data_IF_752517929690
#
_entry.id   IF_752517929690
#
_cell.length_a   1.000
_cell.length_b   1.000
_cell.length_c   1.000
_cell.angle_alpha   90.00
_cell.angle_beta   90.00
_cell.angle_gamma   90.00
#
_symmetry.space_group_name_H-M   'P 1'
#
loop_
_entity.id
_entity.type
_entity.pdbx_description
1 polymer ?
#
# COMPACT_ATOMS: atom_id res chain seq x y z
N UNK A 1 6.56 20.21 -13.10
CA UNK A 1 4.96 19.73 -12.91
C UNK A 1 4.73 20.97 -12.22
N UNK A 2 3.36 21.45 -12.07
CA UNK A 2 2.85 22.76 -11.25
C UNK A 2 3.33 22.54 -9.95
N UNK A 3 4.37 23.12 -9.41
CA UNK A 3 4.72 23.51 -8.12
C UNK A 3 4.90 22.29 -7.16
N UNK A 4 4.73 21.00 -6.99
CA UNK A 4 5.20 20.44 -6.09
C UNK A 4 6.65 20.34 -5.68
N UNK A 5 7.11 20.49 -4.73
CA UNK A 5 8.97 20.20 -4.26
C UNK A 5 9.15 18.90 -4.64
N UNK A 6 10.72 18.80 -4.70
CA UNK A 6 11.16 17.54 -5.04
C UNK A 6 11.24 16.65 -3.80
N UNK A 7 10.72 17.35 -2.35
CA UNK A 7 10.64 16.28 -1.23
C UNK A 7 9.21 15.57 -1.31
N UNK A 8 8.41 16.24 -1.79
CA UNK A 8 7.31 15.59 -2.13
C UNK A 8 7.41 14.32 -3.04
N UNK A 9 7.52 14.94 -4.45
CA UNK A 9 7.54 13.70 -4.88
C UNK A 9 8.41 12.26 -4.39
N UNK A 10 9.98 12.87 -3.80
CA UNK A 10 10.34 11.59 -3.08
C UNK A 10 9.75 11.17 -2.22
N UNK A 11 8.68 11.28 -1.55
CA UNK A 11 7.91 11.15 -0.47
C UNK A 11 6.92 10.29 -1.37
N UNK A 12 6.24 10.53 -2.74
CA UNK A 12 5.58 9.75 -3.25
C UNK A 12 5.79 8.56 -3.92
N UNK A 13 7.04 8.59 -4.32
CA UNK A 13 7.63 8.06 -5.12
C UNK A 13 8.31 6.63 -4.27
N UNK A 14 8.77 7.07 -3.04
CA UNK A 14 9.10 6.19 -1.84
C UNK A 14 7.76 5.15 -0.95
N UNK A 15 6.59 6.06 -0.94
CA UNK A 15 5.48 5.64 -0.58
C UNK A 15 5.03 4.71 -1.45
N UNK A 16 4.99 4.43 -2.74
CA UNK A 16 4.53 4.01 -3.79
C UNK A 16 5.14 2.52 -3.81
N UNK A 17 6.61 2.42 -3.54
CA UNK A 17 7.66 1.40 -3.62
C UNK A 17 6.66 0.60 -2.24
N UNK A 18 6.99 1.25 -1.08
CA UNK A 18 6.86 0.80 -0.30
C UNK A 18 5.70 0.14 -0.15
N UNK A 19 4.17 0.52 -0.96
CA UNK A 19 3.00 -0.20 -0.68
C UNK A 19 3.20 -0.99 -1.68
N UNK A 20 3.65 -0.84 -2.86
CA UNK A 20 3.90 -2.57 -4.03
C UNK A 20 4.75 -3.45 -2.99
N UNK A 21 5.87 -3.11 -2.04
CA UNK A 21 6.62 -3.93 -1.40
C UNK A 21 5.65 -4.42 -0.54
N UNK A 22 4.99 -4.14 0.36
CA UNK A 22 3.73 -4.83 0.89
C UNK A 22 2.69 -5.25 0.43
N UNK A 23 2.29 -5.28 -0.72
CA UNK A 23 1.42 -6.23 -1.93
C UNK A 23 2.49 -7.34 -1.77
N UNK A 24 3.46 -7.25 -2.81
CA UNK A 24 4.50 -8.49 -2.73
C UNK A 24 4.47 -9.37 -1.45
N UNK A 25 5.07 -8.60 -0.19
CA UNK A 25 5.19 -9.66 1.52
C UNK A 25 3.83 -10.46 1.77
N UNK A 26 2.88 -9.33 1.60
CA UNK A 26 1.53 -10.03 1.56
C UNK A 26 0.97 -11.47 0.94
N UNK A 27 1.52 -11.80 -0.28
CA UNK A 27 1.23 -12.24 -0.96
C UNK A 27 2.07 -13.42 -1.25
N UNK A 28 3.26 -13.32 -1.15
CA UNK A 28 4.79 -14.49 -0.02
C UNK A 28 4.11 -14.72 0.59
N UNK A 29 3.22 -14.17 1.73
CA UNK A 29 2.70 -15.00 2.98
C UNK A 29 1.94 -15.55 2.80
N UNK A 30 0.67 -15.19 1.96
CA UNK A 30 -0.30 -15.91 1.67
C UNK A 30 -0.25 -17.31 1.10
N UNK A 31 1.17 -17.42 0.03
CA UNK A 31 1.50 -18.48 -0.59
C UNK A 31 1.93 -19.44 0.13
N UNK A 32 2.86 -18.97 0.99
CA UNK A 32 3.31 -19.69 2.36
C UNK A 32 2.41 -21.06 3.29
N UNK A 33 1.58 -20.06 3.56
CA UNK A 33 0.96 -20.38 4.69
C UNK A 33 -0.25 -21.39 3.86
N UNK A 34 -0.25 -21.68 2.63
CA UNK A 34 -1.12 -22.37 1.79
C UNK A 34 -0.15 -23.48 1.59
N UNK A 35 0.85 -23.27 1.01
CA UNK A 35 1.89 -24.46 0.86
C UNK A 35 2.19 -25.30 2.02
N UNK A 36 2.02 -24.60 3.16
CA UNK A 36 2.52 -25.78 4.05
C UNK A 36 1.39 -25.97 5.41
N UNK A 37 0.40 -25.28 5.34
CA UNK A 37 -0.88 -25.70 6.16
C UNK A 37 -2.27 -26.18 5.11
N UNK A 38 -2.09 -25.83 3.87
CA UNK A 38 -3.23 -25.92 3.00
C UNK A 38 -4.44 -24.70 3.44
N UNK A 39 -5.54 -25.20 2.81
CA UNK A 39 -6.81 -24.07 3.14
C UNK A 39 -7.48 -24.90 3.75
N UNK A 40 -7.44 -24.42 5.71
CA UNK A 40 -8.19 -25.21 6.47
C UNK A 40 -9.34 -24.04 7.17
N UNK A 41 -9.96 -24.38 8.04
CA UNK A 41 -10.66 -23.32 9.01
C UNK A 41 -10.37 -23.47 9.75
N UNK A 42 -8.78 -22.86 10.00
CA UNK A 42 -7.75 -22.16 10.95
C UNK A 42 -7.09 -20.94 9.89
N UNK A 43 -6.43 -21.59 8.79
CA UNK A 43 -5.87 -20.77 7.78
C UNK A 43 -6.86 -19.73 7.05
N UNK A 44 -7.73 -20.19 6.74
CA UNK A 44 -8.86 -19.71 5.83
C UNK A 44 -8.95 -18.15 6.12
N UNK A 45 -9.19 -17.59 7.60
CA UNK A 45 -9.54 -16.23 7.96
C UNK A 45 -8.35 -15.31 7.78
N UNK A 46 -7.26 -16.01 8.19
CA UNK A 46 -5.86 -14.94 7.80
C UNK A 46 -5.42 -15.57 6.16
N UNK A 47 -5.82 -16.19 5.47
CA UNK A 47 -5.47 -16.01 3.73
C UNK A 47 -6.54 -14.76 2.86
N UNK A 48 -7.74 -14.58 3.73
CA UNK A 48 -8.67 -13.80 4.05
C UNK A 48 -8.23 -12.21 4.45
N UNK A 49 -7.29 -12.46 5.53
CA UNK A 49 -6.59 -11.42 5.75
C UNK A 49 -5.69 -10.58 4.81
N UNK A 50 -4.97 -11.56 4.42
CA UNK A 50 -3.89 -11.59 3.66
C UNK A 50 -4.00 -10.65 2.46
N UNK A 51 -5.44 -11.20 1.73
CA UNK A 51 -6.19 -10.74 0.62
C UNK A 51 -6.46 -8.92 0.77
N UNK A 52 -7.44 -9.14 1.96
CA UNK A 52 -7.81 -7.85 2.23
C UNK A 52 -6.56 -6.70 2.36
N UNK A 53 -4.97 -6.77 3.08
CA UNK A 53 -4.01 -6.30 2.81
C UNK A 53 -3.64 -6.04 1.59
N UNK A 54 -3.79 -6.67 0.34
CA UNK A 54 -3.51 -6.45 -0.90
C UNK A 54 -4.23 -5.54 -1.05
N UNK A 55 -5.48 -5.31 -1.43
CA UNK A 55 -6.74 -4.33 -1.31
C UNK A 55 -6.48 -3.00 -0.77
N UNK A 56 -6.38 -3.28 0.49
CA UNK A 56 -5.97 -1.79 1.24
C UNK A 56 -4.62 -1.37 0.56
N UNK A 57 -3.81 -1.85 -0.01
CA UNK A 57 -2.72 -0.97 -0.35
C UNK A 57 -2.71 -0.24 -1.89
N UNK A 58 -3.22 -1.20 -2.56
CA UNK A 58 -3.77 -0.98 -3.74
C UNK A 58 -4.44 0.24 -3.98
N UNK A 59 -5.47 0.63 -3.32
CA UNK A 59 -6.27 1.66 -3.36
C UNK A 59 -5.63 2.82 -3.03
N UNK A 60 -4.47 3.41 -2.54
CA UNK A 60 -3.94 4.39 -2.24
C UNK A 60 -2.39 4.46 -3.48
N UNK A 61 -2.18 3.00 -3.60
CA UNK A 61 -1.31 3.10 -5.02
C UNK A 61 -2.09 3.91 -6.10
N UNK A 62 -2.69 3.37 -6.26
CA UNK A 62 -3.57 3.62 -8.12
C UNK A 62 -3.98 4.83 -7.66
N UNK A 63 -4.15 5.76 -6.56
CA UNK A 63 -4.64 6.99 -6.52
C UNK A 63 -3.04 7.77 -6.70
N UNK A 64 -2.34 7.28 -6.07
CA UNK A 64 -1.52 8.23 -5.89
C UNK A 64 -0.54 7.99 -7.34
N UNK A 65 -0.94 6.94 -8.18
CA UNK A 65 -0.48 7.00 -9.28
C UNK A 65 -0.99 7.95 -10.70
N UNK A 66 -2.22 8.08 -10.19
CA UNK A 66 -3.15 9.02 -11.22
C UNK A 66 -3.03 10.05 -10.99
N UNK A 67 -2.87 10.48 -9.71
CA UNK A 67 -2.97 11.94 -9.42
C UNK A 67 -1.60 12.77 -9.61
N UNK A 68 -0.46 11.97 -9.62
CA UNK A 68 0.89 12.40 -10.25
C UNK A 68 0.70 12.96 -11.70
N UNK A 69 0.41 12.39 -12.99
CA UNK A 69 0.43 12.84 -13.90
C UNK A 69 -0.92 13.86 -14.33
N UNK A 70 -1.40 13.85 -13.53
CA UNK A 70 -2.76 14.95 -13.38
C UNK A 70 -2.55 16.32 -13.23
N UNK A 71 -1.77 16.35 -11.76
CA UNK A 71 -0.91 17.69 -11.61
C UNK A 71 0.10 18.30 -12.56
N UNK A 72 0.47 17.36 -13.19
CA UNK A 72 1.76 17.75 -14.28
C UNK A 72 0.59 18.48 -15.41
N UNK A 73 -0.51 18.59 -15.99
CA UNK A 73 -1.01 19.35 -16.82
C UNK A 73 -1.66 20.58 -16.37
N UNK A 74 -1.52 20.82 -14.82
CA UNK A 74 -1.92 22.23 -14.63
C UNK A 74 -0.49 23.27 -14.22
N UNK A 75 -0.83 24.76 -15.16
CA UNK A 75 0.42 25.18 -14.96
C UNK A 75 -0.42 26.85 -15.02
N UNK A 76 0.41 28.20 -14.37
CA UNK A 76 1.62 27.66 -13.36
C UNK A 76 1.64 27.35 -11.99
N UNK A 77 0.24 26.60 -11.69
CA UNK A 77 0.06 26.15 -10.31
C UNK A 77 -0.73 25.55 -10.51
N UNK A 78 -0.98 24.45 -9.79
CA UNK A 78 -2.40 23.35 -9.26
C UNK A 78 -3.04 23.89 -8.40
N UNK A 79 -4.68 23.05 -8.94
CA UNK A 79 -5.90 24.06 -8.07
C UNK A 79 -5.48 23.26 -6.67
N UNK A 80 -5.97 23.75 -5.34
CA UNK A 80 -5.51 23.58 -4.11
C UNK A 80 -6.08 22.51 -3.72
N UNK A 81 -7.45 21.79 -4.36
CA UNK A 81 -8.25 20.81 -4.17
C UNK A 81 -7.55 19.67 -4.59
N UNK A 82 -6.50 20.05 -5.55
CA UNK A 82 -5.91 18.85 -6.29
C UNK A 82 -4.82 18.26 -5.52
N UNK A 83 -4.33 19.37 -5.00
CA UNK A 83 -2.85 19.07 -3.71
C UNK A 83 -3.60 18.60 -2.84
N UNK A 84 -4.57 19.48 -1.97
CA UNK A 84 -4.83 18.25 -0.63
C UNK A 84 -5.38 17.43 -0.71
N UNK A 85 -6.14 16.64 -1.96
CA UNK A 85 -6.34 15.41 -2.28
C UNK A 85 -4.93 14.92 -2.32
N UNK A 86 -3.86 15.26 -3.33
CA UNK A 86 -2.55 14.37 -3.03
C UNK A 86 -2.40 14.32 -1.59
N UNK A 87 -2.17 15.42 -0.53
CA UNK A 87 -1.30 14.96 0.19
C UNK A 87 -2.53 14.16 1.25
N UNK A 88 -3.83 14.11 1.41
CA UNK A 88 -4.77 13.67 2.01
C UNK A 88 -4.41 11.73 1.43
N UNK A 89 -3.85 11.89 0.18
CA UNK A 89 -3.65 10.12 -0.47
C UNK A 89 -1.87 9.93 0.19
N UNK A 90 -1.66 10.68 0.39
CA UNK A 90 -0.14 10.39 0.98
C UNK A 90 -0.43 10.25 2.68
N UNK A 91 -1.14 10.39 3.70
CA UNK A 91 -1.84 10.67 4.75
C UNK A 91 -2.35 8.88 4.47
N UNK A 92 -3.27 8.42 4.06
CA UNK A 92 -4.11 7.76 3.47
C UNK A 92 -2.92 6.17 3.08
N UNK A 93 -2.03 6.31 1.99
CA UNK A 93 -1.22 5.61 1.90
C UNK A 93 -0.06 5.14 3.34
N UNK A 94 0.34 5.90 4.27
CA UNK A 94 0.97 5.64 5.34
C UNK A 94 0.07 4.87 5.90
N UNK A 95 -1.13 5.41 6.82
CA UNK A 95 -1.94 4.85 7.30
C UNK A 95 -2.01 3.30 7.12
N UNK A 96 -2.42 3.41 5.78
CA UNK A 96 -2.74 1.79 5.14
C UNK A 96 -1.26 0.89 4.97
N UNK A 97 -0.09 1.17 4.70
CA UNK A 97 1.14 0.56 4.84
C UNK A 97 0.99 0.30 6.36
N UNK A 98 1.26 1.12 6.95
CA UNK A 98 1.18 0.58 8.79
C UNK A 98 0.70 -0.47 8.95
N UNK A 99 -0.86 -0.07 9.00
CA UNK A 99 -1.72 -1.45 8.89
C UNK A 99 -1.41 -2.49 8.62
N UNK A 100 -0.95 -2.54 7.42
CA UNK A 100 -0.87 -3.73 6.45
C UNK A 100 0.58 -4.55 7.23
N UNK A 101 1.43 -3.57 7.45
CA UNK A 101 2.66 -4.22 7.99
C UNK A 101 2.33 -4.92 9.23
N UNK A 102 1.63 -4.25 10.21
CA UNK A 102 1.21 -5.01 11.55
C UNK A 102 0.40 -6.16 10.78
N UNK A 103 -0.73 -6.01 9.94
CA UNK A 103 -1.25 -7.73 9.90
C UNK A 103 -0.43 -8.73 9.06
N UNK A 104 0.40 -8.06 8.29
CA UNK A 104 1.76 -9.51 7.60
C UNK A 104 2.33 -9.87 9.02
N UNK A 105 2.77 -9.22 9.97
CA UNK A 105 3.69 -9.49 10.95
C UNK A 105 2.82 -10.33 11.84
N UNK A 106 1.61 -10.12 11.86
CA UNK A 106 1.05 -11.10 12.88
C UNK A 106 0.45 -12.45 11.97
N UNK A 107 0.03 -12.41 10.91
CA UNK A 107 -0.16 -13.85 10.22
C UNK A 107 1.42 -14.39 10.23
N UNK A 108 2.36 -13.98 10.21
CA UNK A 108 3.21 -15.11 10.11
C UNK A 108 3.43 -15.16 12.09
N UNK A 109 3.40 -14.27 12.45
CA UNK A 109 3.74 -14.90 13.64
C UNK A 109 2.52 -16.04 14.20
N UNK A 110 1.39 -16.06 13.69
CA UNK A 110 0.35 -17.01 14.40
C UNK A 110 0.75 -18.17 13.37
N UNK A 111 1.23 -18.25 12.22
CA UNK A 111 1.71 -19.57 12.25
C UNK A 111 3.06 -19.77 11.54
N UNK A 112 4.07 -19.26 12.63
CA UNK A 112 5.50 -19.42 12.87
C UNK A 112 6.35 -19.06 11.46
N UNK A 113 5.80 -18.49 10.30
CA UNK A 113 6.26 -17.90 9.11
C UNK A 113 7.45 -17.45 9.00
N UNK A 114 8.86 -17.82 9.34
CA UNK A 114 9.86 -16.82 9.23
C UNK A 114 10.23 -16.51 8.06
N UNK A 115 11.27 -15.25 7.97
CA UNK A 115 11.35 -14.65 6.41
C UNK A 115 11.90 -15.68 5.50
#
# INVERSE_FOLDING_TARGET
MAKLSDETLGTIFTLQRQLVEGMDEAAATESRLFEQFGETEETLPVLEQLLNVRERLLAPYSRLSALLPRISEYQPTAPTDVVNLLYQTIEQAQAARDASIASIREAKRDFDLHE
#
